data_IF_528872898018
#
_entry.id   IF_528872898018
#
_cell.length_a   1.000
_cell.length_b   1.000
_cell.length_c   1.000
_cell.angle_alpha   90.00
_cell.angle_beta   90.00
_cell.angle_gamma   90.00
#
_symmetry.space_group_name_H-M   'P 1'
#
loop_
_entity.id
_entity.type
_entity.pdbx_description
1 polymer ?
#
# COMPACT_ATOMS: atom_id res chain seq x y z
N UNK A 1 -11.43 -5.99 -20.61
CA UNK A 1 -11.52 -4.76 -20.43
C UNK A 1 -11.46 -4.21 -21.70
N UNK A 2 -12.11 -2.76 -22.28
CA UNK A 2 -12.21 -2.46 -23.27
C UNK A 2 -10.37 -1.26 -22.96
N UNK A 3 -10.30 -1.41 -24.56
CA UNK A 3 -8.87 -0.38 -24.51
C UNK A 3 -9.24 1.02 -24.84
N UNK A 4 -10.26 1.84 -23.95
CA UNK A 4 -10.47 3.29 -24.02
C UNK A 4 -9.39 4.01 -23.81
N UNK A 5 -9.51 5.21 -23.98
CA UNK A 5 -8.28 6.23 -23.80
C UNK A 5 -8.87 6.91 -22.03
N UNK A 6 -10.27 6.64 -21.51
CA UNK A 6 -10.68 6.66 -20.24
C UNK A 6 -10.59 5.08 -19.50
N UNK A 7 -9.28 4.39 -19.66
CA UNK A 7 -9.22 3.57 -19.02
C UNK A 7 -8.14 3.85 -17.81
N UNK A 8 -7.25 5.00 -17.67
CA UNK A 8 -6.28 5.22 -16.66
C UNK A 8 -7.06 6.35 -15.74
N UNK A 9 -7.91 6.55 -16.09
CA UNK A 9 -9.23 7.54 -15.43
C UNK A 9 -10.02 6.80 -14.22
N UNK A 10 -10.16 5.09 -14.93
CA UNK A 10 -10.73 4.08 -13.39
C UNK A 10 -12.27 4.22 -14.03
N UNK A 11 -12.34 4.15 -15.64
CA UNK A 11 -13.88 4.20 -16.10
C UNK A 11 -14.49 3.13 -16.22
N UNK A 12 -13.79 1.42 -15.74
CA UNK A 12 -14.34 -0.07 -15.62
C UNK A 12 -14.94 -0.10 -14.71
N UNK A 13 -16.19 -0.48 -14.54
CA UNK A 13 -16.50 -1.61 -13.72
C UNK A 13 -16.00 -2.51 -12.60
N UNK A 14 -15.98 -2.53 -11.30
CA UNK A 14 -15.12 -3.68 -10.68
C UNK A 14 -15.68 -3.49 -9.40
N UNK A 15 -15.54 -4.47 -8.61
CA UNK A 15 -15.81 -5.10 -7.43
C UNK A 15 -14.84 -4.65 -6.50
N UNK A 16 -15.65 -4.43 -5.33
CA UNK A 16 -14.57 -3.62 -4.33
C UNK A 16 -13.13 -4.84 -3.77
N UNK A 17 -13.50 -6.12 -3.97
CA UNK A 17 -13.07 -7.31 -3.67
C UNK A 17 -11.83 -7.59 -5.00
N UNK A 18 -11.85 -7.35 -6.01
CA UNK A 18 -11.05 -7.41 -7.46
C UNK A 18 -10.12 -5.93 -6.96
N UNK A 19 -10.90 -4.81 -6.67
CA UNK A 19 -9.52 -3.82 -6.34
C UNK A 19 -8.86 -4.06 -4.85
N UNK A 20 -9.17 -4.78 -3.95
CA UNK A 20 -8.32 -5.15 -2.93
C UNK A 20 -7.25 -5.78 -3.33
N UNK A 21 -7.61 -7.24 -4.26
CA UNK A 21 -6.70 -8.14 -4.83
C UNK A 21 -5.92 -7.10 -5.64
N UNK A 22 -6.17 -6.64 -6.62
CA UNK A 22 -5.10 -5.35 -7.11
C UNK A 22 -4.48 -5.19 -6.40
N UNK A 23 -4.75 -3.89 -5.65
CA UNK A 23 -3.56 -3.34 -4.40
C UNK A 23 -2.79 -4.11 -3.71
N UNK A 24 -3.32 -5.48 -3.39
CA UNK A 24 -2.70 -6.78 -2.69
C UNK A 24 -1.63 -6.84 -3.70
N UNK A 25 -1.67 -6.89 -4.77
CA UNK A 25 -0.54 -7.69 -6.06
C UNK A 25 0.21 -6.13 -6.58
N UNK A 26 -0.17 -5.17 -6.60
CA UNK A 26 0.32 -3.77 -6.49
C UNK A 26 1.93 -4.02 -5.65
N UNK A 27 1.40 -4.03 -4.30
CA UNK A 27 1.98 -3.64 -3.01
C UNK A 27 3.14 -4.80 -2.87
N UNK A 28 2.64 -6.23 -3.01
CA UNK A 28 3.10 -7.71 -2.79
C UNK A 28 4.06 -8.04 -3.83
N UNK A 29 3.75 -7.39 -4.73
CA UNK A 29 3.70 -8.11 -6.39
C UNK A 29 3.88 -9.68 -6.86
N UNK A 30 3.20 -10.36 -5.69
CA UNK A 30 2.34 -11.57 -6.20
C UNK A 30 0.64 -11.33 -5.63
N UNK A 31 0.19 -12.09 -6.30
CA UNK A 31 -1.46 -12.55 -6.00
C UNK A 31 -1.61 -14.17 -5.51
N UNK A 32 -2.45 -14.16 -4.47
CA UNK A 32 -2.71 -15.31 -4.10
C UNK A 32 -3.96 -16.09 -4.91
N UNK A 33 -3.56 -17.14 -5.70
CA UNK A 33 -4.64 -17.76 -6.17
C UNK A 33 -5.21 -19.42 -5.62
N UNK A 34 -6.07 -19.47 -5.58
CA UNK A 34 -6.40 -21.47 -5.44
C UNK A 34 -6.52 -22.02 -7.15
N UNK A 35 -5.81 -23.19 -6.65
CA UNK A 35 -5.89 -23.61 -7.74
C UNK A 35 -6.95 -24.37 -8.21
N UNK A 36 -7.34 -23.88 -9.65
CA UNK A 36 -8.35 -24.04 -10.26
C UNK A 36 -8.87 -25.31 -10.44
N UNK A 37 -10.53 -25.41 -10.09
CA UNK A 37 -10.81 -27.25 -10.44
C UNK A 37 -11.02 -27.11 -12.53
N UNK A 38 -11.30 -25.95 -12.77
CA UNK A 38 -11.18 -25.84 -14.34
C UNK A 38 -10.70 -24.65 -14.60
N UNK A 39 -9.96 -24.64 -15.78
CA UNK A 39 -9.19 -23.81 -16.09
C UNK A 39 -9.46 -22.41 -16.69
N UNK A 40 -10.67 -21.94 -16.69
CA UNK A 40 -11.52 -21.04 -16.53
C UNK A 40 -12.08 -20.54 -15.40
N UNK A 41 -11.89 -21.02 -14.38
CA UNK A 41 -12.03 -20.74 -13.13
C UNK A 41 -10.98 -20.11 -12.14
N UNK A 42 -9.85 -19.31 -13.03
CA UNK A 42 -9.13 -18.88 -11.09
C UNK A 42 -9.89 -17.79 -10.56
N UNK A 43 -10.61 -18.75 -9.40
CA UNK A 43 -10.98 -17.99 -8.51
C UNK A 43 -10.17 -17.45 -7.42
N UNK A 44 -9.58 -15.85 -7.48
CA UNK A 44 -9.35 -15.57 -6.52
C UNK A 44 -9.69 -15.44 -5.22
N UNK A 45 -10.83 -16.32 -5.16
CA UNK A 45 -11.85 -15.86 -3.61
C UNK A 45 -12.32 -17.17 -2.80
N UNK A 46 -11.33 -17.29 -2.07
CA UNK A 46 -11.08 -18.62 -1.06
C UNK A 46 -11.34 -18.34 0.06
N UNK A 47 -12.96 -17.64 0.69
CA UNK A 47 -13.30 -17.41 2.05
C UNK A 47 -13.72 -18.71 2.96
N UNK A 48 -13.46 -19.56 2.33
CA UNK A 48 -13.63 -20.89 3.28
C UNK A 48 -12.06 -21.81 3.27
N UNK A 49 -12.01 -21.39 4.64
CA UNK A 49 -10.41 -22.32 5.16
C UNK A 49 -10.22 -23.84 4.91
N UNK A 50 -11.29 -24.05 5.44
CA UNK A 50 -11.79 -25.44 5.98
C UNK A 50 -13.34 -26.40 5.75
N UNK A 51 -13.32 -27.08 5.53
CA UNK A 51 -14.75 -27.99 5.93
C UNK A 51 -14.85 -29.27 6.35
N UNK A 52 -15.43 -29.34 7.49
CA UNK A 52 -15.12 -30.58 8.39
C UNK A 52 -16.11 -31.66 8.76
N UNK A 53 -16.79 -32.30 8.63
CA UNK A 53 -17.66 -33.26 8.85
C UNK A 53 -18.18 -33.32 10.49
N UNK A 54 -19.21 -33.74 10.66
CA UNK A 54 -19.38 -34.35 12.50
C UNK A 54 -18.34 -34.52 13.16
N UNK A 55 -17.89 -35.72 12.65
CA UNK A 55 -16.70 -36.57 13.00
C UNK A 55 -15.58 -36.11 12.93
N UNK A 56 -15.37 -34.68 12.88
CA UNK A 56 -14.18 -34.01 12.43
C UNK A 56 -12.98 -34.26 11.26
N UNK A 57 -13.73 -34.92 10.03
CA UNK A 57 -13.06 -35.27 8.98
C UNK A 57 -12.73 -34.24 7.92
N UNK A 58 -11.78 -33.67 7.91
CA UNK A 58 -11.80 -32.57 6.63
C UNK A 58 -11.76 -32.92 5.14
N UNK A 59 -13.18 -32.64 4.45
CA UNK A 59 -13.15 -33.30 3.67
C UNK A 59 -12.53 -32.01 2.23
N UNK A 60 -12.72 -30.59 2.90
CA UNK A 60 -12.01 -29.49 2.14
C UNK A 60 -11.07 -28.79 3.05
N UNK A 61 -9.74 -28.71 2.13
CA UNK A 61 -9.33 -27.49 2.54
C UNK A 61 -8.28 -26.82 1.35
N UNK A 62 -8.46 -25.00 1.97
CA UNK A 62 -8.18 -24.57 0.81
C UNK A 62 -6.52 -24.55 0.64
N UNK A 63 -6.42 -24.86 -0.14
CA UNK A 63 -4.16 -24.87 -0.74
C UNK A 63 -4.18 -23.33 -1.67
N UNK A 64 -3.47 -22.38 -1.17
CA UNK A 64 -3.55 -21.14 -1.48
C UNK A 64 -1.85 -21.20 -2.15
N UNK A 65 -2.10 -20.61 -3.74
CA UNK A 65 -0.73 -20.81 -4.27
C UNK A 65 -0.19 -18.92 -4.41
N UNK A 66 1.21 -18.78 -4.09
CA UNK A 66 1.36 -17.15 -4.93
C UNK A 66 2.09 -17.64 -6.29
N UNK A 67 1.30 -16.36 -6.70
CA UNK A 67 1.62 -16.07 -8.51
C UNK A 67 2.03 -14.90 -8.97
N UNK A 68 4.13 -14.91 -9.04
CA UNK A 68 4.12 -13.54 -9.24
C UNK A 68 3.90 -12.65 -10.47
N UNK A 69 3.45 -11.15 -10.26
CA UNK A 69 2.90 -10.88 -11.36
C UNK A 69 3.93 -9.24 -11.22
N UNK A 70 4.37 -8.51 -10.29
CA UNK A 70 5.30 -7.76 -10.73
C UNK A 70 6.69 -7.94 -10.35
N UNK A 71 8.14 -7.65 -10.98
CA UNK A 71 8.60 -7.59 -10.70
C UNK A 71 9.82 -6.63 -8.89
N UNK A 72 9.97 -6.85 -8.59
CA UNK A 72 10.59 -6.28 -7.15
C UNK A 72 11.09 -4.47 -7.18
N UNK A 73 12.17 -4.22 -8.26
CA UNK A 73 12.35 -3.25 -8.22
C UNK A 73 11.19 -1.52 -8.31
N UNK A 74 10.29 -2.42 -9.10
CA UNK A 74 9.39 -1.28 -9.98
C UNK A 74 8.15 -1.69 -8.49
N UNK A 75 8.27 -2.68 -7.78
CA UNK A 75 7.20 -3.22 -6.65
C UNK A 75 8.14 -2.16 -5.36
N UNK A 76 9.35 -1.50 -5.20
CA UNK A 76 9.57 -0.88 -4.14
C UNK A 76 9.20 0.40 -4.48
N UNK A 77 9.62 1.30 -5.49
CA UNK A 77 9.04 2.35 -5.96
C UNK A 77 7.50 2.77 -6.31
N UNK A 78 6.99 1.84 -6.10
CA UNK A 78 5.37 2.17 -6.16
C UNK A 78 5.25 2.10 -4.51
N UNK A 79 5.66 1.14 -3.77
CA UNK A 79 5.15 1.10 -2.50
C UNK A 79 5.67 2.77 -1.79
N UNK A 80 6.94 3.38 -2.19
CA UNK A 80 6.90 5.02 -1.96
C UNK A 80 6.69 5.49 -2.41
N UNK A 81 5.76 5.46 -3.51
CA UNK A 81 5.07 6.50 -3.54
C UNK A 81 3.63 6.35 -3.42
N UNK A 82 3.00 4.95 -3.24
CA UNK A 82 1.78 4.96 -2.35
C UNK A 82 1.95 5.23 -0.47
N UNK A 83 2.93 5.50 -0.11
CA UNK A 83 3.41 5.95 0.94
C UNK A 83 3.56 7.62 1.18
N UNK A 84 4.18 7.96 0.04
CA UNK A 84 3.89 9.02 -0.17
C UNK A 84 2.53 9.88 -0.20
N UNK A 85 1.98 9.03 -1.08
CA UNK A 85 0.12 9.75 -1.33
C UNK A 85 -0.59 9.49 0.00
N UNK A 86 0.21 9.42 1.30
CA UNK A 86 -0.49 9.04 2.52
C UNK A 86 0.18 10.28 2.90
N UNK A 87 1.73 10.28 3.10
CA UNK A 87 2.42 11.39 3.76
C UNK A 87 2.07 12.67 3.54
N UNK A 88 2.48 12.99 1.77
CA UNK A 88 2.56 14.25 1.37
C UNK A 88 0.74 14.26 0.71
N UNK A 89 0.66 13.68 0.03
CA UNK A 89 -0.83 13.79 -1.01
C UNK A 89 -2.54 13.56 -0.38
N UNK A 90 -3.23 13.06 -0.29
CA UNK A 90 -4.79 13.03 0.22
C UNK A 90 -5.10 11.80 1.34
N UNK A 91 -4.28 11.31 1.49
CA UNK A 91 -3.80 10.10 2.50
C UNK A 91 -3.63 11.03 3.67
N UNK A 92 -3.36 12.02 3.83
CA UNK A 92 -3.24 13.27 5.26
C UNK A 92 -3.74 12.53 6.39
N UNK A 93 -4.92 12.58 6.24
CA UNK A 93 -6.00 11.80 7.21
C UNK A 93 -5.38 10.62 8.01
N UNK A 94 -5.27 9.21 7.49
CA UNK A 94 -4.47 8.17 7.70
C UNK A 94 -3.15 8.79 8.83
N UNK A 95 -2.46 9.18 7.96
CA UNK A 95 -1.46 9.66 8.78
C UNK A 95 -1.47 10.52 9.84
N UNK A 96 -2.50 11.05 10.01
CA UNK A 96 -2.18 12.12 11.34
C UNK A 96 -2.95 10.58 12.47
N UNK A 97 -4.03 10.21 12.04
CA UNK A 97 -4.99 9.33 12.88
C UNK A 97 -4.77 7.82 13.18
N UNK A 98 -4.33 7.31 12.03
CA UNK A 98 -3.86 5.94 12.53
C UNK A 98 -2.40 5.97 13.39
N UNK A 99 -2.69 5.74 14.49
CA UNK A 99 -1.59 5.66 16.11
C UNK A 99 -1.67 3.87 16.54
N UNK A 100 -0.75 3.57 17.05
CA UNK A 100 -0.62 2.82 17.93
C UNK A 100 -1.27 2.74 19.29
N UNK A 101 -1.93 1.72 19.49
CA UNK A 101 -3.11 1.53 20.99
C UNK A 101 -2.29 2.10 21.92
N UNK A 102 -2.43 3.13 22.99
CA UNK A 102 -1.57 3.47 24.34
C UNK A 102 -2.10 2.31 25.37
N UNK A 103 -1.59 1.34 25.95
CA UNK A 103 -2.00 0.50 26.93
C UNK A 103 -1.47 0.83 28.26
N UNK A 104 -2.18 1.31 29.65
CA UNK A 104 -1.58 1.54 30.47
C UNK A 104 -1.08 0.86 31.66
N UNK A 105 -1.36 -0.40 31.39
CA UNK A 105 -0.94 -1.54 31.93
C UNK A 105 0.93 -2.36 31.66
N UNK A 106 1.62 -1.17 30.59
CA UNK A 106 3.08 -2.12 30.59
C UNK A 106 3.90 -1.37 29.85
N UNK A 107 5.42 -1.75 29.20
CA UNK A 107 6.26 -0.96 28.91
C UNK A 107 6.14 -0.29 27.58
N UNK A 108 4.61 -0.32 27.09
CA UNK A 108 3.84 0.56 25.88
C UNK A 108 4.03 1.80 26.25
N UNK A 109 3.86 2.14 27.43
CA UNK A 109 4.24 3.94 27.76
C UNK A 109 4.94 4.79 27.07
N UNK A 110 6.59 3.67 26.70
CA UNK A 110 7.40 4.24 26.22
C UNK A 110 7.34 4.83 24.95
N UNK A 111 6.13 3.69 24.46
CA UNK A 111 6.19 4.03 22.91
C UNK A 111 5.14 5.11 22.30
N UNK A 112 4.09 4.85 23.32
CA UNK A 112 2.80 5.75 23.51
C UNK A 112 3.54 7.69 23.45
N UNK A 113 4.59 7.65 24.13
CA UNK A 113 5.40 8.91 24.21
C UNK A 113 6.40 9.54 23.30
N UNK A 114 6.52 8.53 22.34
CA UNK A 114 7.19 8.37 20.94
C UNK A 114 6.30 9.49 19.75
N UNK A 115 5.38 9.38 19.71
CA UNK A 115 3.95 9.65 18.74
C UNK A 115 4.25 8.81 17.24
N UNK A 116 4.60 7.88 17.48
CA UNK A 116 5.03 6.67 15.83
C UNK A 116 4.05 6.89 15.39
N UNK A 117 4.66 7.74 13.81
CA UNK A 117 3.19 7.58 12.48
C UNK A 117 4.00 6.09 12.27
N UNK A 118 2.40 5.35 11.64
CA UNK A 118 2.51 4.27 11.14
C UNK A 118 2.75 4.48 9.94
N UNK A 119 3.74 3.64 8.96
CA UNK A 119 4.19 3.71 7.60
C UNK A 119 3.10 2.86 6.87
N UNK A 120 2.08 3.61 6.04
CA UNK A 120 0.99 3.19 5.76
C UNK A 120 0.95 3.27 4.43
N UNK A 121 0.45 2.62 3.36
CA UNK A 121 0.50 2.51 1.86
C UNK A 121 -1.22 2.65 1.37
N UNK A 122 -1.37 3.67 0.15
CA UNK A 122 -2.87 3.82 -0.39
C UNK A 122 -2.89 4.98 -1.02
N UNK A 123 -3.91 4.77 -1.60
CA UNK A 123 -4.41 5.86 -2.69
C UNK A 123 -5.85 6.25 -2.49
N UNK A 124 -6.73 7.47 -2.80
CA UNK A 124 -7.88 7.61 -2.25
C UNK A 124 -8.20 8.08 -4.07
N UNK A 125 -9.26 7.44 -4.11
CA UNK A 125 -10.31 7.61 -5.65
C UNK A 125 -11.52 8.40 -5.26
N UNK A 126 -11.97 8.52 -6.62
CA UNK A 126 -12.97 10.20 -5.97
C UNK A 126 -13.80 9.52 -7.53
N UNK A 127 -15.08 9.12 -7.50
CA UNK A 127 -15.44 9.09 -9.56
C UNK A 127 -16.00 10.63 -9.83
N UNK A 128 -16.08 11.06 -11.25
CA UNK A 128 -16.92 11.62 -11.69
C UNK A 128 -18.47 12.53 -11.19
N UNK A 129 -18.55 13.20 -10.99
CA UNK A 129 -19.47 13.75 -10.26
C UNK A 129 -19.91 13.24 -8.81
N UNK A 130 -18.46 13.20 -7.92
CA UNK A 130 -18.57 12.38 -6.52
C UNK A 130 -19.80 11.39 -6.56
N UNK A 131 -19.91 10.60 -7.53
CA UNK A 131 -20.57 9.69 -7.40
C UNK A 131 -20.50 8.35 -6.30
N UNK A 132 -19.17 7.92 -6.18
CA UNK A 132 -18.34 7.53 -5.23
C UNK A 132 -16.87 7.85 -4.68
N UNK A 133 -16.98 7.05 -3.74
CA UNK A 133 -15.66 7.62 -3.08
C UNK A 133 -14.72 6.16 -2.27
N UNK A 134 -13.64 6.45 -2.51
CA UNK A 134 -13.29 5.04 -2.30
C UNK A 134 -11.46 5.41 -1.66
N UNK A 135 -11.23 4.39 -0.73
CA UNK A 135 -9.79 4.45 -0.42
C UNK A 135 -9.18 3.23 -0.44
N UNK A 136 -8.29 2.75 -0.76
CA UNK A 136 -7.55 1.55 -1.16
C UNK A 136 -6.12 1.89 -0.31
N UNK A 137 -6.07 0.25 0.65
CA UNK A 137 -4.50 0.95 1.22
C UNK A 137 -4.17 -0.77 1.91
N UNK A 138 -2.85 -0.40 2.36
CA UNK A 138 -2.20 -1.53 2.87
C UNK A 138 -1.57 -1.26 4.21
N UNK A 139 -1.73 -1.55 5.47
CA UNK A 139 -1.16 -1.70 6.88
C UNK A 139 -0.56 -2.95 7.10
N UNK A 140 1.29 -2.10 6.69
CA UNK A 140 2.16 -3.54 7.06
C UNK A 140 2.12 -4.61 8.38
N UNK A 141 2.61 -5.46 8.26
CA UNK A 141 2.95 -6.43 9.59
C UNK A 141 4.25 -5.94 10.63
N UNK A 142 4.46 -5.96 11.47
CA UNK A 142 5.50 -5.60 12.35
C UNK A 142 6.85 -6.90 12.28
N UNK A 143 7.87 -6.62 11.92
CA UNK A 143 8.59 -7.34 12.23
C UNK A 143 9.16 -8.32 12.65
N UNK A 144 9.95 -9.52 12.55
CA UNK A 144 10.20 -10.70 13.88
C UNK A 144 11.19 -10.16 14.92
N UNK A 145 11.78 -9.30 14.57
CA UNK A 145 12.44 -8.50 16.02
C UNK A 145 11.78 -7.27 16.07
N UNK A 146 10.91 -6.80 15.52
CA UNK A 146 9.80 -5.36 16.35
C UNK A 146 10.56 -4.40 16.25
N UNK A 147 11.70 -4.09 15.11
CA UNK A 147 12.59 -3.02 14.78
C UNK A 147 11.73 -2.17 13.61
N UNK A 148 11.04 -2.85 13.16
CA UNK A 148 9.73 -1.92 12.04
C UNK A 148 9.08 -2.78 11.55
N UNK A 149 8.27 -2.12 10.62
CA UNK A 149 7.58 -2.93 9.65
C UNK A 149 7.92 -3.23 8.53
N UNK A 150 7.23 -4.19 8.31
CA UNK A 150 7.22 -5.24 6.84
C UNK A 150 6.09 -5.72 6.11
N UNK A 151 6.19 -6.23 4.98
CA UNK A 151 5.07 -6.02 4.36
C UNK A 151 4.68 -7.30 4.50
N UNK A 152 5.29 -8.80 4.87
CA UNK A 152 4.44 -9.34 5.51
C UNK A 152 3.49 -9.68 7.05
N UNK A 153 2.91 -10.35 6.79
CA UNK A 153 2.21 -10.85 7.55
C UNK A 153 1.03 -9.27 7.21
N UNK A 154 1.13 -8.16 6.82
CA UNK A 154 0.11 -7.18 6.79
C UNK A 154 -1.16 -7.55 6.27
N UNK A 155 -2.08 -6.01 6.18
CA UNK A 155 -3.64 -6.58 5.50
C UNK A 155 -3.92 -5.15 4.35
N UNK A 156 -4.00 -5.72 3.21
CA UNK A 156 -4.85 -4.78 2.23
C UNK A 156 -5.71 -4.85 2.59
N UNK A 157 -6.74 -3.58 2.37
CA UNK A 157 -7.96 -2.85 3.32
C UNK A 157 -9.34 -1.59 1.75
N UNK A 158 -9.63 -2.38 1.29
CA UNK A 158 -10.82 -0.99 0.63
C UNK A 158 -11.59 -0.75 1.16
N UNK A 159 -11.57 0.30 1.35
CA UNK A 159 -13.57 0.95 1.52
C UNK A 159 -13.84 1.82 0.38
N UNK A 160 -15.21 1.43 0.02
CA UNK A 160 -15.94 2.20 -0.91
C UNK A 160 -17.38 3.14 -0.71
N UNK A 161 -17.75 3.98 -0.84
CA UNK A 161 -18.85 4.94 -0.28
C UNK A 161 -19.43 5.49 -1.60
N UNK A 162 -20.95 5.17 -2.00
CA UNK A 162 -21.57 5.66 -2.87
C UNK A 162 -23.09 5.41 -2.28
N UNK A 163 -23.59 5.48 -3.05
CA UNK A 163 -25.78 5.63 -2.98
C UNK A 163 -25.40 4.58 -4.44
N UNK A 164 -26.90 3.12 -3.84
CA UNK A 164 -27.05 2.19 -5.25
C UNK A 164 -27.47 2.80 -6.18
N UNK A 165 -27.94 3.97 -6.48
CA UNK A 165 -28.80 4.57 -7.88
C UNK A 165 -27.58 5.79 -8.07
N UNK A 166 -26.72 5.25 -7.88
CA UNK A 166 -25.33 6.49 -8.34
C UNK A 166 -25.47 7.64 -8.58
N UNK A 167 -26.59 8.04 -7.07
CA UNK A 167 -27.13 9.39 -7.40
C UNK A 167 -25.39 10.69 -6.60
N UNK A 168 -25.43 11.82 -6.70
CA UNK A 168 -24.10 12.05 -6.68
C UNK A 168 -24.32 12.77 -5.12
N UNK A 169 -22.83 12.75 -4.11
CA UNK A 169 -22.88 12.95 -2.99
C UNK A 169 -22.24 13.90 -3.06
N UNK A 170 -22.97 14.99 -3.08
CA UNK A 170 -22.66 16.72 -3.15
C UNK A 170 -23.72 17.19 -3.01
N UNK A 171 -23.65 18.24 -1.84
CA UNK A 171 -24.78 19.02 -1.45
C UNK A 171 -24.06 20.51 -1.10
N UNK A 172 -24.71 21.80 -2.07
CA UNK A 172 -24.56 22.84 -2.08
C UNK A 172 -22.46 23.21 -2.43
N UNK A 173 -22.13 23.45 -0.93
CA UNK A 173 -20.57 23.10 -1.09
C UNK A 173 -20.16 22.20 -0.46
N UNK A 174 -20.62 21.38 -0.33
CA UNK A 174 -19.99 19.86 0.52
C UNK A 174 -20.19 19.39 -0.66
N UNK A 175 -18.79 18.21 -0.68
CA UNK A 175 -18.49 17.24 -1.80
C UNK A 175 -18.31 15.90 -0.83
N UNK A 176 -18.13 14.85 -0.78
CA UNK A 176 -17.89 13.29 -0.31
C UNK A 176 -16.99 13.04 -1.45
N UNK A 177 -15.12 13.14 -1.11
CA UNK A 177 -14.27 12.86 -1.87
C UNK A 177 -13.66 11.26 -1.67
N UNK A 178 -12.84 10.89 -1.87
CA UNK A 178 -12.15 9.04 -1.00
C UNK A 178 -11.67 9.97 0.05
N UNK A 179 -10.91 10.88 0.58
CA UNK A 179 -10.65 11.85 1.03
C UNK A 179 -11.42 11.64 2.88
N UNK A 180 -12.58 12.42 2.25
CA UNK A 180 -13.43 12.64 3.13
C UNK A 180 -14.86 11.59 3.72
N UNK A 181 -15.20 10.63 2.77
CA UNK A 181 -16.18 9.94 2.61
C UNK A 181 -15.47 8.31 2.65
N UNK A 182 -14.20 7.97 2.36
CA UNK A 182 -13.96 6.38 2.58
C UNK A 182 -12.82 6.34 3.11
N UNK A 183 -12.09 7.51 3.73
CA UNK A 183 -10.65 7.30 4.58
C UNK A 183 -10.15 7.57 5.74
N UNK A 184 -11.97 8.19 6.46
CA UNK A 184 -11.91 7.91 7.76
C UNK A 184 -12.41 6.76 8.18
N UNK A 185 -12.40 5.63 7.62
CA UNK A 185 -13.79 4.63 7.69
C UNK A 185 -12.06 3.36 7.66
N UNK A 186 -12.10 3.61 6.74
CA UNK A 186 -10.65 2.90 5.69
C UNK A 186 -9.72 3.24 7.49
N UNK A 187 -9.48 4.41 7.96
CA UNK A 187 -8.48 4.46 8.68
C UNK A 187 -8.68 4.12 10.31
N UNK A 188 -10.09 3.77 10.50
CA UNK A 188 -10.60 3.21 11.80
C UNK A 188 -11.07 1.95 12.06
N UNK A 189 -10.80 1.15 10.57
CA UNK A 189 -10.32 -0.25 10.28
C UNK A 189 -9.07 -0.66 10.80
N UNK A 190 -8.04 0.51 10.11
CA UNK A 190 -6.22 0.05 10.77
C UNK A 190 -6.50 0.34 12.15
N UNK A 191 -6.92 1.29 13.04
CA UNK A 191 -7.18 1.56 14.15
C UNK A 191 -7.44 0.35 15.28
N UNK A 192 -8.56 -0.03 14.35
CA UNK A 192 -9.14 -2.18 15.17
C UNK A 192 -8.01 -2.41 14.84
N UNK A 193 -7.37 -2.78 13.62
CA UNK A 193 -6.39 -3.73 13.60
C UNK A 193 -4.58 -3.83 14.18
N UNK A 194 -4.65 -2.35 14.15
CA UNK A 194 -3.29 -2.28 15.28
C UNK A 194 -3.87 -2.53 16.62
N UNK A 195 -4.95 -2.32 17.20
CA UNK A 195 -4.96 -2.79 18.80
C UNK A 195 -5.67 -4.35 18.72
N UNK A 196 -6.19 -4.88 17.91
CA UNK A 196 -6.98 -6.67 18.40
C UNK A 196 -5.56 -7.60 17.51
N UNK A 197 -5.02 -6.55 16.84
CA UNK A 197 -3.39 -7.87 16.26
C UNK A 197 -2.33 -7.50 17.29
N UNK A 198 -2.88 -6.78 18.03
CA UNK A 198 -1.48 -6.46 18.66
C UNK A 198 -0.13 -6.12 18.15
N UNK A 199 -0.28 -4.75 17.63
CA UNK A 199 0.68 -4.17 17.21
C UNK A 199 1.72 -3.61 17.55
N UNK A 200 1.10 -3.02 19.17
CA UNK A 200 2.26 -2.37 20.10
C UNK A 200 3.04 -3.31 20.81
N UNK A 201 2.98 -4.59 21.41
CA UNK A 201 3.04 -5.51 22.30
C UNK A 201 4.74 -5.72 21.18
N UNK A 202 4.23 -5.79 20.13
CA UNK A 202 5.43 -6.54 18.75
C UNK A 202 6.10 -5.88 18.87
N UNK A 203 6.52 -4.31 19.18
CA UNK A 203 7.51 -3.52 18.84
C UNK A 203 8.41 -3.00 19.46
N UNK A 204 9.69 -3.25 19.45
CA UNK A 204 10.38 -2.79 20.36
C UNK A 204 10.99 -1.39 20.59
N UNK A 205 10.69 -0.75 21.97
CA UNK A 205 11.16 0.64 22.02
C UNK A 205 12.25 0.97 22.39
N UNK A 206 13.08 0.53 22.43
CA UNK A 206 14.44 1.06 22.25
C UNK A 206 14.70 1.27 21.05
N UNK A 207 14.89 0.45 20.10
CA UNK A 207 15.55 0.18 18.70
C UNK A 207 14.64 1.73 17.99
N UNK A 208 13.23 1.73 18.20
CA UNK A 208 11.98 2.69 17.72
C UNK A 208 12.44 4.24 18.24
N UNK A 209 12.89 4.15 19.36
CA UNK A 209 13.50 5.45 20.18
C UNK A 209 14.47 6.08 19.34
N UNK A 210 15.27 5.26 18.44
CA UNK A 210 15.79 6.50 17.45
C UNK A 210 15.87 6.70 16.11
N UNK A 211 14.57 5.83 15.79
CA UNK A 211 14.40 5.49 14.04
C UNK A 211 13.33 5.87 13.61
N UNK A 212 12.29 5.65 15.03
CA UNK A 212 10.83 5.72 14.77
C UNK A 212 10.01 4.75 14.17
N UNK A 213 9.50 4.68 13.48
CA UNK A 213 8.49 3.50 13.17
C UNK A 213 8.54 3.47 11.52
N UNK A 214 9.28 2.46 10.91
CA UNK A 214 9.32 2.64 9.47
C UNK A 214 8.95 1.26 8.84
N UNK A 215 8.83 1.50 7.39
CA UNK A 215 8.75 0.39 6.28
C UNK A 215 10.28 -0.16 5.74
N UNK A 216 10.29 -1.15 6.29
CA UNK A 216 11.76 -2.23 5.90
C UNK A 216 11.73 -2.66 4.44
N UNK A 217 12.39 -2.57 3.86
CA UNK A 217 12.44 -2.55 2.33
C UNK A 217 14.08 -3.86 2.16
N UNK A 218 13.76 -4.35 1.45
CA UNK A 218 15.05 -5.33 0.60
C UNK A 218 15.80 -4.79 -0.07
N UNK A 219 17.41 -4.87 0.41
CA UNK A 219 18.25 -3.97 -0.14
C UNK A 219 18.40 -4.69 -1.47
N UNK A 220 18.16 -3.65 -2.95
CA UNK A 220 18.15 -3.88 -3.89
C UNK A 220 19.16 -2.88 -4.58
N UNK A 221 19.66 -1.78 -3.90
CA UNK A 221 20.30 -0.83 -5.09
C UNK A 221 19.60 0.30 -5.26
N UNK A 222 18.58 0.21 -4.56
CA UNK A 222 17.61 1.25 -4.48
C UNK A 222 18.25 2.71 -3.85
N UNK A 223 18.25 3.88 -4.83
CA UNK A 223 18.42 5.20 -3.72
C UNK A 223 17.41 5.92 -3.23
N UNK A 224 17.61 6.54 -2.34
CA UNK A 224 16.13 7.70 -2.05
C UNK A 224 16.31 9.05 -2.34
N UNK A 225 16.07 9.50 -3.27
CA UNK A 225 16.48 11.22 -3.35
C UNK A 225 15.34 11.89 -3.12
N UNK A 226 15.77 13.54 -2.67
CA UNK A 226 15.12 14.61 -2.49
C UNK A 226 14.50 14.87 -3.68
N UNK A 227 12.97 15.61 -3.24
CA UNK A 227 12.37 15.93 -4.16
C UNK A 227 11.49 17.33 -3.20
N UNK A 228 11.23 17.99 -4.36
CA UNK A 228 10.36 19.38 -4.06
C UNK A 228 8.68 19.01 -4.03
N UNK A 229 8.20 18.76 -3.25
CA UNK A 229 6.77 18.56 -3.14
C UNK A 229 5.61 19.81 -3.87
N UNK A 230 6.44 20.75 -3.99
CA UNK A 230 5.35 21.25 -4.48
C UNK A 230 5.81 22.12 -6.16
N UNK A 231 6.55 21.27 -6.80
CA UNK A 231 6.95 21.36 -7.82
C UNK A 231 6.83 19.82 -8.50
N UNK A 232 5.81 19.37 -8.24
CA UNK A 232 5.51 17.50 -8.76
C UNK A 232 6.13 16.66 -8.51
N UNK A 233 7.08 16.59 -7.33
CA UNK A 233 7.97 15.47 -6.90
C UNK A 233 9.25 15.55 -7.94
N UNK A 234 9.46 16.82 -8.25
CA UNK A 234 11.24 17.18 -9.16
C UNK A 234 11.80 16.59 -8.02
N UNK A 235 13.07 16.67 -8.46
CA UNK A 235 14.52 15.92 -7.67
C UNK A 235 15.35 17.41 -7.35
N UNK A 236 15.37 17.39 -6.36
CA UNK A 236 16.71 18.46 -5.55
C UNK A 236 17.40 18.88 -6.92
N UNK A 237 18.05 19.83 -6.86
CA UNK A 237 19.31 20.80 -7.44
C UNK A 237 20.09 21.36 -6.66
N UNK A 238 21.26 21.19 -5.60
CA UNK A 238 22.06 19.76 -5.87
C UNK A 238 21.34 18.58 -5.85
N UNK A 239 21.26 17.50 -5.98
CA UNK A 239 21.05 15.88 -5.87
C UNK A 239 20.88 15.89 -4.26
N UNK A 240 20.27 15.49 -3.83
CA UNK A 240 20.17 15.29 -2.00
C UNK A 240 19.53 13.62 -2.01
N UNK A 241 20.68 12.79 -1.30
CA UNK A 241 20.30 11.84 -1.01
C UNK A 241 19.50 11.74 0.36
N UNK A 242 18.58 10.92 0.71
CA UNK A 242 17.29 11.09 2.14
C UNK A 242 17.51 9.61 2.85
N UNK A 243 17.91 9.73 4.17
CA UNK A 243 17.72 8.43 4.97
C UNK A 243 16.91 8.01 4.91
N UNK A 244 15.88 6.53 4.58
CA UNK A 244 15.14 6.25 4.45
C UNK A 244 14.43 6.11 5.94
N UNK A 245 14.91 6.46 6.85
CA UNK A 245 14.26 7.04 7.97
C UNK A 245 13.94 8.07 8.36
N UNK A 246 14.03 8.64 7.69
CA UNK A 246 13.74 10.91 7.68
C UNK A 246 12.42 10.61 6.44
N UNK A 247 11.42 9.81 7.12
CA UNK A 247 10.34 9.40 6.48
C UNK A 247 9.27 10.77 6.00
N UNK A 248 9.78 11.69 6.39
CA UNK A 248 8.50 12.88 6.91
C UNK A 248 9.48 13.89 6.01
N UNK A 249 10.85 13.86 5.26
CA UNK A 249 10.80 14.55 3.98
C UNK A 249 10.81 14.30 3.11
N UNK A 250 10.21 15.07 2.05
CA UNK A 250 9.94 14.43 0.82
C UNK A 250 11.04 13.53 -0.27
N UNK A 251 10.76 12.80 -0.78
CA UNK A 251 11.98 12.24 -0.89
C UNK A 251 10.96 11.08 -2.49
N UNK A 252 11.70 10.40 -3.09
CA UNK A 252 11.73 9.31 -3.80
C UNK A 252 12.59 7.78 -4.20
N UNK A 253 12.10 6.86 -3.88
CA UNK A 253 12.94 5.45 -3.72
C UNK A 253 12.93 5.32 -5.33
N UNK A 254 14.46 4.87 -5.58
CA UNK A 254 14.21 4.99 -7.26
C UNK A 254 15.56 4.24 -7.59
N UNK A 255 15.87 3.86 -8.90
CA UNK A 255 16.82 3.14 -8.85
C UNK A 255 17.93 3.88 -10.38
N UNK A 256 19.00 4.02 -9.88
CA UNK A 256 19.81 4.48 -11.28
C UNK A 256 21.08 5.02 -10.78
N UNK A 257 21.85 5.86 -11.63
CA UNK A 257 23.12 6.55 -11.65
C UNK A 257 23.10 7.43 -11.71
N UNK A 258 23.95 8.10 -10.38
CA UNK A 258 24.28 9.74 -10.66
C UNK A 258 26.13 10.06 -10.99
N UNK A 259 26.27 11.04 -12.28
CA UNK A 259 27.09 11.19 -12.80
C UNK A 259 28.07 12.18 -12.01
N UNK A 260 29.35 12.36 -12.26
CA UNK A 260 30.27 13.50 -11.24
C UNK A 260 29.24 15.04 -12.20
N UNK A 261 28.89 15.15 -12.81
CA UNK A 261 28.28 16.47 -13.43
C UNK A 261 27.08 16.62 -12.70
N UNK A 262 26.60 15.31 -11.49
CA UNK A 262 25.84 15.88 -10.54
C UNK A 262 23.85 15.95 -11.11
N UNK A 263 24.09 15.24 -12.11
CA UNK A 263 23.15 14.58 -13.44
C UNK A 263 22.75 12.77 -12.57
N UNK A 264 21.37 12.73 -12.34
CA UNK A 264 20.52 11.51 -12.55
C UNK A 264 20.41 10.96 -13.48
N UNK A 265 20.47 9.48 -13.78
CA UNK A 265 19.77 8.87 -14.76
C UNK A 265 18.68 8.12 -14.21
N UNK A 266 17.80 7.79 -14.40
CA UNK A 266 16.56 6.74 -13.57
C UNK A 266 16.64 5.66 -14.30
N UNK A 267 17.49 4.35 -14.01
CA UNK A 267 16.97 3.17 -14.70
C UNK A 267 15.12 3.19 -14.80
N UNK A 268 15.16 3.03 -16.07
CA UNK A 268 13.84 2.74 -16.56
C UNK A 268 12.98 0.83 -16.64
N UNK A 269 12.08 1.07 -16.41
CA UNK A 269 11.16 -0.63 -16.24
C UNK A 269 10.23 -0.45 -17.14
N UNK A 270 10.46 -1.09 -18.11
CA UNK A 270 9.19 -1.43 -19.41
C UNK A 270 9.30 -2.60 -19.36
N UNK A 271 7.94 -2.99 -18.96
CA UNK A 271 7.41 -4.84 -19.08
C UNK A 271 5.83 -4.63 -20.14
N UNK A 272 6.12 -4.79 -21.26
CA UNK A 272 4.79 -5.11 -21.26
C UNK A 272 3.91 -5.71 -21.05
N UNK A 273 2.67 -5.41 -20.39
CA UNK A 273 1.98 -6.35 -19.58
C UNK A 273 1.37 -7.76 -20.48
N UNK A 274 1.27 -7.87 -21.61
CA UNK A 274 1.13 -8.83 -22.83
C UNK A 274 2.56 -9.32 -23.26
N UNK A 275 3.27 -9.06 -22.75
CA UNK A 275 4.44 -9.89 -23.66
C UNK A 275 5.08 -11.34 -23.27
N UNK A 276 4.20 -11.77 -22.10
CA UNK A 276 4.63 -13.07 -20.85
C UNK A 276 6.52 -13.21 -20.70
N UNK A 277 6.91 -12.25 -21.13
CA UNK A 277 8.12 -12.20 -20.60
C UNK A 277 8.52 -11.47 -19.41
N UNK A 278 9.46 -12.43 -18.49
CA UNK A 278 10.21 -11.65 -16.91
C UNK A 278 11.15 -10.67 -17.32
N UNK A 279 11.91 -10.53 -18.86
CA UNK A 279 12.52 -9.77 -19.18
C UNK A 279 11.76 -7.98 -19.33
N UNK A 280 12.79 -7.83 -18.15
CA UNK A 280 12.70 -6.04 -17.94
C UNK A 280 13.52 -5.51 -19.13
N UNK A 281 12.96 -4.70 -19.80
CA UNK A 281 13.80 -4.06 -20.94
C UNK A 281 14.32 -2.85 -20.30
N UNK A 282 15.58 -3.03 -20.27
CA UNK A 282 16.40 -1.77 -19.66
C UNK A 282 16.48 -0.48 -20.81
N UNK A 283 15.84 0.47 -21.21
CA UNK A 283 15.95 0.99 -21.83
C UNK A 283 16.57 2.34 -21.84
N UNK A 284 17.49 2.70 -22.53
CA UNK A 284 18.38 4.15 -22.72
C UNK A 284 17.38 4.91 -23.61
N UNK A 285 17.13 5.62 -22.93
CA UNK A 285 16.37 6.70 -23.35
C UNK A 285 16.26 8.18 -22.62
#
# INVERSE_FOLDING_TARGET
MDPVLSFPLGSNVVTLLEMVRMYEALILGTVSVAPAIEAESKDLLTVLDRIETLDGEVVYQAEMKQEKVLADEPRLALNHILENTIKFGTGRYAQKHARLPVNEASETESLAAMDLVVPLLGKTGTANDYTNASFFGFLPGVSKGGTGMVLDGGYTLGVYVGFDNNQSMRRKTTKITGSSGALPTWTALVNTLLREKGYATKLDPVDLSFYGLTLLQVEMGQINLGVNKNDGGRLLKPLVEIDEKNRMRPSITTFGQTYESGRFKAKRFYVPFWSGKEELMETDL
#
